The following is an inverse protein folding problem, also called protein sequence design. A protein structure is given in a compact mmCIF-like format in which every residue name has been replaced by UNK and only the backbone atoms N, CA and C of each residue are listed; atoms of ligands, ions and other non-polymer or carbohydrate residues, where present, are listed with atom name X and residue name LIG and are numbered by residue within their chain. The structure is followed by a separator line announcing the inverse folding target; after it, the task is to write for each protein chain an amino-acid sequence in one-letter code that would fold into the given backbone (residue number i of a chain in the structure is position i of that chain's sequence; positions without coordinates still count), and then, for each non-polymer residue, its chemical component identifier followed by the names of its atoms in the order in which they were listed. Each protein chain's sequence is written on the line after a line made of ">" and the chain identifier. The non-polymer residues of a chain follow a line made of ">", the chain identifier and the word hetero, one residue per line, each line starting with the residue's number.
data_IF_245882036493
#
_entry.id   IF_245882036493
#
_cell.length_a   1.000
_cell.length_b   1.000
_cell.length_c   1.000
_cell.angle_alpha   90.00
_cell.angle_beta   90.00
_cell.angle_gamma   90.00
#
_symmetry.space_group_name_H-M   'P 1'
#
loop_
_entity.id
_entity.type
_entity.pdbx_description
1 polymer ?
#
# COMPACT_ATOMS: atom_id res chain seq x y z
N UNK A 1 5.01 25.69 -5.47
CA UNK A 1 6.17 26.31 -3.85
C UNK A 1 6.14 24.95 -3.27
N UNK A 2 7.10 24.87 -2.90
CA UNK A 2 7.37 23.64 -2.48
C UNK A 2 6.95 24.19 -0.20
N UNK A 3 6.16 23.91 0.24
CA UNK A 3 6.44 23.94 1.49
C UNK A 3 6.95 23.27 2.43
N UNK A 4 8.63 23.45 2.55
CA UNK A 4 9.36 23.09 3.30
C UNK A 4 8.60 23.05 4.79
N UNK A 5 7.98 21.71 4.60
CA UNK A 5 7.42 21.62 6.30
C UNK A 5 8.71 20.69 6.82
N UNK A 6 8.64 20.92 8.79
CA UNK A 6 9.44 20.85 9.30
C UNK A 6 9.22 19.32 9.70
N UNK A 7 10.03 18.35 9.23
CA UNK A 7 10.01 16.33 9.16
C UNK A 7 9.24 16.36 10.58
N UNK A 8 9.72 17.36 11.97
CA UNK A 8 9.05 16.38 13.33
C UNK A 8 7.30 17.33 13.24
N UNK A 9 7.38 18.09 12.37
CA UNK A 9 5.45 18.29 12.26
C UNK A 9 4.94 17.79 11.33
N UNK A 10 5.78 17.08 10.40
CA UNK A 10 4.89 16.26 9.24
C UNK A 10 4.55 14.73 10.21
N UNK A 11 5.79 14.11 11.22
CA UNK A 11 5.59 12.97 11.82
C UNK A 11 4.44 12.89 12.79
N UNK A 12 4.68 14.59 14.01
CA UNK A 12 3.65 14.54 14.76
C UNK A 12 2.30 14.40 14.36
N UNK A 13 1.92 15.08 12.97
CA UNK A 13 0.72 15.10 12.36
C UNK A 13 0.13 13.91 11.39
N UNK A 14 0.85 12.91 11.37
CA UNK A 14 1.09 11.63 10.07
C UNK A 14 -0.74 11.51 10.20
N UNK A 15 -1.13 11.05 9.39
CA UNK A 15 -2.67 10.28 9.41
C UNK A 15 -2.63 8.98 9.50
N UNK A 16 -1.70 8.29 9.78
CA UNK A 16 -1.65 7.25 10.33
C UNK A 16 0.12 6.86 11.18
N UNK A 17 -0.53 5.80 11.57
CA UNK A 17 0.66 5.58 12.81
C UNK A 17 2.06 5.37 11.81
N UNK A 18 3.19 6.12 12.09
CA UNK A 18 4.50 5.70 11.61
C UNK A 18 5.26 4.85 12.23
N UNK A 19 5.88 4.02 11.24
CA UNK A 19 6.59 3.18 11.80
C UNK A 19 7.84 3.47 12.57
N UNK A 20 9.49 2.78 13.39
CA UNK A 20 10.69 3.08 12.71
C UNK A 20 11.14 3.21 11.63
N UNK A 21 11.48 2.47 10.49
CA UNK A 21 11.84 2.61 9.35
C UNK A 21 11.16 3.53 8.85
N UNK A 22 9.89 4.00 9.15
CA UNK A 22 9.10 5.76 8.33
C UNK A 22 9.99 6.61 8.96
N UNK A 23 9.84 6.53 10.45
CA UNK A 23 10.64 8.08 10.78
C UNK A 23 12.10 8.02 10.20
N UNK A 24 12.75 7.01 10.08
CA UNK A 24 14.68 6.95 9.70
C UNK A 24 14.13 7.55 8.64
N UNK A 25 13.56 7.07 7.31
CA UNK A 25 13.32 7.90 6.07
C UNK A 25 13.09 8.68 6.05
N UNK A 26 12.00 9.41 6.62
CA UNK A 26 11.88 10.75 6.87
C UNK A 26 13.12 11.93 7.29
N UNK A 27 14.13 11.28 7.74
CA UNK A 27 15.06 11.88 8.47
C UNK A 27 16.41 11.94 7.55
N UNK A 28 16.18 10.71 6.86
CA UNK A 28 16.94 10.10 5.52
C UNK A 28 16.86 11.52 4.24
N UNK A 29 18.42 11.92 3.58
CA UNK A 29 18.20 12.79 2.62
C UNK A 29 17.93 12.03 1.22
N UNK A 30 17.99 12.80 0.31
CA UNK A 30 17.74 11.46 -1.13
C UNK A 30 18.70 11.22 -1.77
N UNK A 31 20.01 11.79 -1.30
CA UNK A 31 21.67 11.37 -1.69
C UNK A 31 21.64 10.17 -1.28
N UNK A 32 21.23 9.80 0.40
CA UNK A 32 22.09 9.04 1.03
C UNK A 32 20.74 7.56 0.90
N UNK A 33 19.93 8.21 0.27
CA UNK A 33 18.86 6.90 0.21
C UNK A 33 19.12 6.08 -0.98
N UNK A 34 19.20 4.79 -0.40
CA UNK A 34 19.30 3.60 -1.09
C UNK A 34 17.79 3.01 -1.31
N UNK A 35 17.98 2.71 -2.48
CA UNK A 35 16.23 1.77 -3.30
C UNK A 35 16.78 0.40 -3.25
N UNK A 36 15.66 -0.36 -2.54
CA UNK A 36 16.10 -1.96 -2.59
C UNK A 36 16.26 -2.32 -4.22
N UNK A 37 17.17 -3.54 -3.92
CA UNK A 37 17.79 -4.14 -5.14
C UNK A 37 16.58 -5.83 -5.38
N UNK A 38 16.79 -6.35 -6.71
CA UNK A 38 15.80 -7.36 -6.68
C UNK A 38 16.27 -8.44 -5.65
N UNK A 39 17.86 -8.69 -5.18
CA UNK A 39 17.90 -9.27 -4.66
C UNK A 39 17.26 -9.23 -2.34
N UNK A 40 17.02 -7.66 -2.54
CA UNK A 40 16.95 -7.13 -1.43
C UNK A 40 15.66 -7.65 -1.15
N UNK A 41 14.53 -7.64 -2.46
CA UNK A 41 13.15 -7.97 -2.21
C UNK A 41 12.79 -9.51 -1.93
N UNK A 42 13.74 -10.02 -2.68
CA UNK A 42 13.39 -11.89 -3.24
C UNK A 42 13.91 -12.02 -1.30
N UNK A 43 14.90 -11.29 -0.27
CA UNK A 43 15.25 -12.22 0.35
C UNK A 43 13.84 -11.50 1.87
N UNK A 44 13.74 -9.95 1.35
CA UNK A 44 12.34 -9.55 2.23
C UNK A 44 11.10 -10.68 2.21
N UNK A 45 11.02 -11.32 1.15
CA UNK A 45 9.58 -11.94 1.03
C UNK A 45 9.78 -12.81 1.40
N UNK A 46 10.99 -14.00 1.12
CA UNK A 46 11.63 -15.34 1.69
C UNK A 46 11.63 -15.23 2.88
N UNK A 47 11.84 -14.20 3.86
CA UNK A 47 12.04 -13.79 5.27
C UNK A 47 10.56 -13.96 6.00
N UNK A 48 9.80 -13.37 5.35
CA UNK A 48 8.64 -13.05 5.73
C UNK A 48 7.68 -12.14 6.32
N UNK A 49 9.24 -11.09 6.78
CA UNK A 49 8.37 -10.02 7.41
C UNK A 49 8.68 -8.74 6.22
N UNK A 50 7.58 -8.45 5.72
CA UNK A 50 7.66 -7.62 5.25
C UNK A 50 7.90 -5.97 5.60
N UNK A 51 8.19 -5.76 7.15
CA UNK A 51 8.33 -4.68 7.50
C UNK A 51 10.18 -3.32 6.85
N UNK A 52 10.84 -4.50 6.01
CA UNK A 52 12.04 -3.17 5.54
C UNK A 52 11.73 -2.82 4.34
N UNK A 53 10.53 -2.99 3.92
CA UNK A 53 9.83 -2.30 2.60
C UNK A 53 9.68 -0.89 2.71
N UNK A 54 10.35 0.11 2.39
CA UNK A 54 10.22 1.59 2.97
C UNK A 54 9.68 1.91 1.42
N UNK A 55 9.54 3.56 0.96
CA UNK A 55 9.44 4.51 0.36
C UNK A 55 10.63 5.23 0.09
N UNK A 56 10.97 5.68 -0.99
CA UNK A 56 11.39 7.23 -0.68
C UNK A 56 11.49 8.03 -0.14
N UNK A 57 12.35 8.79 0.72
CA UNK A 57 11.73 10.14 1.19
C UNK A 57 10.69 11.49 0.71
N UNK A 58 11.41 11.38 -0.59
CA UNK A 58 10.17 12.38 -1.04
C UNK A 58 8.75 11.60 -1.21
N UNK A 59 8.75 9.99 -1.85
CA UNK A 59 7.23 9.90 -1.72
C UNK A 59 6.49 9.72 -0.54
N UNK A 60 7.74 9.10 0.45
CA UNK A 60 6.75 9.09 1.77
C UNK A 60 5.76 10.37 2.51
N UNK A 61 7.20 11.61 2.25
CA UNK A 61 5.90 12.56 2.67
C UNK A 61 4.96 13.01 1.28
N UNK A 62 5.05 13.06 0.21
CA UNK A 62 3.68 12.59 -0.63
C UNK A 62 2.56 12.24 -0.42
N UNK A 63 3.08 10.85 0.07
CA UNK A 63 2.29 10.06 0.30
C UNK A 63 1.17 9.98 1.56
N UNK A 64 1.88 10.77 2.25
CA UNK A 64 1.25 11.28 4.35
C UNK A 64 0.99 12.88 3.56
N UNK A 65 0.80 13.54 2.83
CA UNK A 65 0.10 14.48 2.51
C UNK A 65 -1.61 13.92 1.55
N UNK A 66 -1.00 13.05 0.66
CA UNK A 66 -2.47 12.33 -0.02
C UNK A 66 -2.93 12.14 0.47
N UNK A 67 -2.57 11.07 1.62
CA UNK A 67 -3.66 10.36 2.64
C UNK A 67 -4.36 11.55 3.19
N UNK A 68 -3.91 12.57 3.95
CA UNK A 68 -4.50 13.47 4.59
C UNK A 68 -5.51 13.94 3.73
N UNK A 69 -5.60 14.33 2.43
CA UNK A 69 -6.34 14.88 1.48
C UNK A 69 -6.96 13.96 1.38
N UNK A 70 -7.16 12.63 0.67
CA UNK A 70 -7.92 11.55 0.60
C UNK A 70 -8.61 11.51 1.83
N UNK A 71 -8.24 11.39 2.83
CA UNK A 71 -9.14 10.85 4.00
C UNK A 71 -10.09 11.93 4.47
N UNK A 72 -9.66 13.43 4.32
CA UNK A 72 -10.75 15.01 4.37
C UNK A 72 -11.37 14.92 3.29
N UNK A 73 -11.55 13.92 2.09
CA UNK A 73 -12.74 13.84 1.00
C UNK A 73 -13.02 12.76 0.99
N UNK A 74 -12.78 11.18 1.44
CA UNK A 74 -13.55 10.21 0.91
C UNK A 74 -13.83 9.27 2.64
N UNK A 75 -13.26 10.42 3.57
CA UNK A 75 -12.86 9.77 4.68
C UNK A 75 -12.33 8.14 4.97
N UNK A 76 -11.56 7.77 4.41
CA UNK A 76 -10.17 6.77 3.61
C UNK A 76 -9.95 6.81 2.62
N UNK A 77 -8.58 6.03 2.36
CA UNK A 77 -7.71 5.34 1.57
C UNK A 77 -9.14 4.40 0.39
N UNK A 78 -9.52 3.76 1.58
CA UNK A 78 -10.12 2.60 1.27
C UNK A 78 -11.39 2.43 0.17
N UNK A 79 -11.95 4.41 0.83
CA UNK A 79 -13.30 4.83 0.33
C UNK A 79 -13.41 5.02 -1.05
N UNK A 80 -11.66 5.70 -1.17
CA UNK A 80 -11.45 6.36 -2.40
C UNK A 80 -10.86 5.35 -3.63
N UNK A 81 -10.58 4.60 -3.05
CA UNK A 81 -10.04 3.41 -4.25
C UNK A 81 -11.34 2.22 -4.82
N UNK A 82 -11.91 2.24 -3.66
CA UNK A 82 -13.14 1.68 -4.39
C UNK A 82 -13.72 2.37 -4.97
N UNK A 83 -14.46 3.62 -4.74
CA UNK A 83 -15.34 4.56 -5.66
C UNK A 83 -14.62 4.92 -6.92
N UNK A 84 -13.13 5.04 -7.22
CA UNK A 84 -12.54 6.13 -7.89
C UNK A 84 -11.80 5.10 -8.80
N UNK A 85 -11.04 4.14 -8.15
CA UNK A 85 -10.16 3.20 -9.08
C UNK A 85 -10.72 1.92 -9.53
N UNK A 86 -11.48 1.53 -8.46
CA UNK A 86 -11.83 -0.17 -8.54
C UNK A 86 -12.99 0.03 -9.19
N UNK A 87 -14.31 1.05 -8.69
CA UNK A 87 -15.51 1.07 -9.45
C UNK A 87 -16.05 -0.08 -8.59
N UNK A 88 -16.27 -0.77 -7.36
CA UNK A 88 -16.87 -1.74 -6.73
C UNK A 88 -17.93 -1.17 -5.95
N UNK A 89 -18.62 0.09 -5.64
CA UNK A 89 -19.36 0.06 -4.86
C UNK A 89 -19.61 1.76 -4.05
N UNK A 90 -20.78 1.95 -3.67
CA UNK A 90 -20.98 3.67 -2.99
C UNK A 90 -20.31 3.61 -2.03
N UNK A 91 -20.57 2.56 -1.09
CA UNK A 91 -19.40 3.14 0.45
C UNK A 91 -18.91 1.77 0.83
N UNK A 92 -17.82 2.04 1.63
CA UNK A 92 -16.94 1.13 1.79
C UNK A 92 -16.14 1.54 3.62
N UNK A 93 -17.89 1.86 4.07
CA UNK A 93 -17.49 2.21 5.27
C UNK A 93 -17.26 1.48 6.37
N UNK A 94 -17.53 0.31 6.37
CA UNK A 94 -18.21 -0.58 7.17
C UNK A 94 -16.51 -1.61 7.29
N UNK A 95 -16.02 -2.72 8.52
CA UNK A 95 -14.98 -3.42 8.84
C UNK A 95 -15.46 -4.66 7.87
N UNK A 96 -16.66 -4.84 6.80
CA UNK A 96 -17.24 -5.81 6.18
C UNK A 96 -17.20 -5.17 4.64
N UNK A 97 -16.64 -4.87 4.30
CA UNK A 97 -16.42 -4.62 2.90
C UNK A 97 -16.38 -5.96 2.28
N UNK A 98 -17.31 -6.81 2.03
CA UNK A 98 -18.27 -7.53 1.10
C UNK A 98 -18.45 -7.52 -0.37
N UNK A 99 -17.88 -7.76 -1.63
CA UNK A 99 -17.57 -7.11 -2.70
C UNK A 99 -18.79 -8.79 -3.07
N UNK A 100 -19.32 -8.67 -4.25
CA UNK A 100 -20.22 -9.89 -4.80
C UNK A 100 -19.45 -9.98 -6.08
N UNK A 101 -19.02 -11.41 -5.56
CA UNK A 101 -18.01 -12.00 -6.69
C UNK A 101 -18.74 -13.04 -7.82
N UNK A 102 -18.42 -13.05 -9.13
CA UNK A 102 -19.01 -14.30 -10.06
C UNK A 102 -18.52 -15.12 -9.97
N UNK A 103 -17.34 -15.27 -9.14
CA UNK A 103 -16.56 -16.80 -9.66
C UNK A 103 -15.75 -16.65 -7.91
N UNK A 104 -16.00 -18.25 -7.21
CA UNK A 104 -15.28 -18.42 -5.91
C UNK A 104 -13.45 -18.88 -6.38
N UNK A 105 -12.96 -19.19 -7.43
CA UNK A 105 -11.77 -18.99 -7.52
C UNK A 105 -11.15 -17.81 -7.85
N UNK A 106 -10.11 -17.41 -7.38
CA UNK A 106 -9.32 -16.32 -7.70
C UNK A 106 -9.17 -16.05 -9.05
N UNK A 107 -8.92 -14.61 -9.65
CA UNK A 107 -8.36 -14.46 -11.16
C UNK A 107 -9.58 -15.39 -12.06
N UNK A 108 -10.55 -16.38 -11.34
CA UNK A 108 -11.28 -17.10 -12.78
C UNK A 108 -12.30 -15.73 -14.03
N UNK A 109 -12.83 -15.05 -13.21
CA UNK A 109 -13.52 -13.85 -13.85
C UNK A 109 -12.91 -12.40 -13.98
N UNK A 110 -12.77 -12.03 -14.93
CA UNK A 110 -12.13 -10.57 -14.83
C UNK A 110 -12.63 -9.23 -13.79
N UNK A 111 -14.36 -9.32 -14.03
CA UNK A 111 -15.09 -8.46 -12.79
C UNK A 111 -14.72 -8.46 -11.69
N UNK A 112 -13.92 -9.51 -11.06
CA UNK A 112 -14.18 -9.76 -9.73
C UNK A 112 -12.62 -9.33 -9.29
N UNK A 113 -11.73 -8.89 -10.14
CA UNK A 113 -10.44 -8.80 -9.88
C UNK A 113 -9.99 -7.10 -10.01
N UNK A 114 -8.92 -6.56 -10.46
CA UNK A 114 -7.86 -5.44 -11.02
C UNK A 114 -6.44 -5.49 -10.37
N UNK A 115 -6.12 -4.92 -11.60
CA UNK A 115 -4.36 -4.92 -11.35
C UNK A 115 -3.89 -4.07 -11.74
N UNK A 116 -3.61 -3.05 -10.89
CA UNK A 116 -3.14 -1.75 -10.64
C UNK A 116 -1.61 -1.25 -10.90
N UNK A 117 -0.84 -0.26 -11.49
CA UNK A 117 0.05 0.18 -10.48
C UNK A 117 -0.11 0.95 -9.27
N UNK A 118 1.11 0.68 -8.29
CA UNK A 118 0.77 1.74 -7.22
C UNK A 118 1.25 3.14 -7.34
N UNK A 119 0.23 3.54 -6.90
CA UNK A 119 0.23 5.08 -6.80
C UNK A 119 1.41 6.02 -6.43
N UNK A 120 1.96 4.89 -4.70
CA UNK A 120 2.69 5.13 -4.14
C UNK A 120 3.59 3.76 -4.19
N UNK A 121 4.48 3.49 -4.76
CA UNK A 121 5.11 2.28 -4.71
C UNK A 121 5.99 1.90 -3.46
N UNK A 122 7.21 1.17 -3.47
CA UNK A 122 8.05 1.26 -2.33
C UNK A 122 9.23 1.59 -3.41
N UNK A 123 10.43 2.36 -3.00
CA UNK A 123 11.54 2.50 -3.33
C UNK A 123 12.33 1.25 -3.57
N UNK A 124 12.22 0.86 -5.02
CA UNK A 124 13.23 -0.53 -5.47
C UNK A 124 13.98 0.12 -6.71
N UNK A 125 14.57 -0.54 -7.18
CA UNK A 125 15.97 -0.21 -8.61
C UNK A 125 14.69 0.07 -9.59
N UNK A 126 15.03 1.07 -10.96
CA UNK A 126 14.15 1.30 -11.89
C UNK A 126 13.68 0.43 -12.67
N UNK A 127 14.29 -0.87 -12.94
CA UNK A 127 13.49 -1.57 -13.47
C UNK A 127 12.50 -2.67 -12.88
N UNK A 128 11.80 -2.49 -11.75
CA UNK A 128 10.99 -2.96 -11.19
C UNK A 128 10.00 -1.94 -10.94
N UNK A 129 8.65 -3.36 -11.17
CA UNK A 129 7.25 -2.15 -10.80
C UNK A 129 6.62 -2.69 -10.04
N UNK A 130 6.12 -1.68 -8.91
CA UNK A 130 5.27 -2.19 -8.20
C UNK A 130 3.49 -2.02 -8.61
N UNK A 131 2.94 -3.28 -8.39
CA UNK A 131 1.69 -3.35 -8.79
C UNK A 131 0.98 -3.76 -7.77
N UNK A 132 -0.41 -3.37 -7.46
CA UNK A 132 -1.16 -3.58 -6.22
C UNK A 132 -2.08 -4.74 -7.07
N UNK A 133 -2.95 -6.00 -6.89
CA UNK A 133 -3.89 -7.13 -7.02
C UNK A 133 -4.99 -6.82 -6.52
N UNK A 134 -5.65 -6.34 -6.59
CA UNK A 134 -7.44 -6.39 -5.78
C UNK A 134 -8.17 -7.22 -6.49
N UNK A 135 -8.35 -8.09 -5.19
CA UNK A 135 -9.50 -9.62 -5.02
C UNK A 135 -11.13 -8.98 -4.17
N UNK A 136 -12.04 -9.15 -4.97
CA UNK A 136 -13.30 -9.21 -4.45
C UNK A 136 -13.17 -10.87 -3.48
N UNK A 137 -12.63 -12.12 -4.33
CA UNK A 137 -12.97 -13.03 -3.45
C UNK A 137 -11.59 -13.29 -2.72
N UNK A 138 -12.37 -14.09 -1.34
CA UNK A 138 -11.09 -13.27 0.31
C UNK A 138 -10.23 -14.99 -0.42
N UNK A 139 -9.11 -14.38 -0.16
CA UNK A 139 -7.72 -15.57 -0.05
C UNK A 139 -7.87 -16.14 1.51
N UNK A 140 -7.35 -17.51 1.37
CA UNK A 140 -7.58 -17.71 3.19
C UNK A 140 -6.29 -17.54 3.69
N UNK A 141 -6.49 -16.72 4.38
CA UNK A 141 -5.19 -16.26 5.60
C UNK A 141 -5.81 -16.88 6.84
N UNK A 142 -4.39 -17.13 7.63
CA UNK A 142 -4.17 -17.30 8.56
C UNK A 142 -4.09 -16.01 9.57
N UNK A 143 -4.61 -16.61 11.42
CA UNK A 143 -4.84 -15.67 12.40
C UNK A 143 -3.97 -14.58 12.11
N UNK A 144 -2.54 -14.13 11.96
CA UNK A 144 -1.25 -13.60 11.38
C UNK A 144 -1.91 -12.70 10.27
N UNK A 145 -2.56 -13.09 9.01
CA UNK A 145 -2.83 -12.55 7.64
C UNK A 145 -2.25 -13.25 6.39
N UNK A 146 -1.26 -14.06 6.82
CA UNK A 146 -0.18 -14.75 5.92
C UNK A 146 -1.21 -15.83 5.34
N UNK A 147 -0.73 -16.02 4.08
CA UNK A 147 -1.19 -16.96 2.96
C UNK A 147 -1.11 -18.29 3.93
N UNK A 148 -2.53 -19.24 3.53
CA UNK A 148 -2.54 -20.65 4.34
C UNK A 148 -2.32 -21.85 3.47
N UNK A 149 -1.99 -22.77 3.24
CA UNK A 149 -1.94 -23.44 2.42
C UNK A 149 -2.73 -23.73 1.25
N UNK A 150 -4.36 -23.53 1.85
CA UNK A 150 -5.13 -23.24 0.82
C UNK A 150 -4.91 -21.93 -0.11
N UNK A 151 -4.47 -21.59 0.26
CA UNK A 151 -4.15 -19.91 -0.97
C UNK A 151 -3.96 -20.93 -2.04
N UNK A 152 -4.52 -20.13 -3.08
CA UNK A 152 -3.63 -20.77 -4.68
C UNK A 152 -2.36 -20.12 -4.95
N UNK A 153 -1.16 -21.08 -5.26
CA UNK A 153 -0.17 -20.71 -5.99
C UNK A 153 -0.37 -19.73 -7.48
#
# INVERSE_FOLDING_TARGET
>A
MSRIINTEELIRNAPFELGKADKEVLTTTEEDFVPHTWEDIQRIIADGDTSPLKRDPTDLRNYIFWTREIQATFGSVTNFLVKTQLHWGKKANNAEIRFPYRHSVPFADQSDYRILRNDWPYAMSSDMVHLVVWLKTPIPVDAEGDPTTESPG
#
